data_IF_012290588417
#
_entry.id   IF_012290588417
#
_cell.length_a   1.000
_cell.length_b   1.000
_cell.length_c   1.000
_cell.angle_alpha   90.00
_cell.angle_beta   90.00
_cell.angle_gamma   90.00
#
_symmetry.space_group_name_H-M   'P 1'
#
loop_
_entity.id
_entity.type
_entity.pdbx_description
1 polymer ?
#
# COMPACT_ATOMS: atom_id res chain seq x y z
N UNK A 1 -55.77 8.00 -11.39
CA UNK A 1 -55.52 6.88 -10.21
C UNK A 1 -54.07 7.31 -9.71
N UNK A 2 -54.02 8.13 -8.86
CA UNK A 2 -52.81 8.87 -8.53
C UNK A 2 -52.22 8.14 -7.23
N UNK A 3 -50.64 7.19 -7.87
CA UNK A 3 -50.11 6.88 -6.50
C UNK A 3 -49.16 7.61 -6.07
N UNK A 4 -49.65 8.39 -4.62
CA UNK A 4 -48.67 9.64 -4.08
C UNK A 4 -47.42 9.05 -3.66
N UNK A 5 -46.13 9.62 -4.36
CA UNK A 5 -45.11 9.77 -4.22
C UNK A 5 -44.52 9.97 -2.24
N UNK A 6 -44.51 9.23 -1.39
CA UNK A 6 -44.45 9.91 0.15
C UNK A 6 -42.62 9.95 -0.18
N UNK A 7 -42.17 11.38 0.13
CA UNK A 7 -40.86 11.85 0.41
C UNK A 7 -40.22 11.46 1.89
N UNK A 8 -39.74 10.71 2.34
CA UNK A 8 -38.42 10.89 3.30
C UNK A 8 -38.25 9.86 3.88
N UNK A 9 -37.11 9.25 3.22
CA UNK A 9 -36.23 8.03 4.30
C UNK A 9 -34.69 8.88 4.61
N UNK A 10 -34.89 9.93 5.33
CA UNK A 10 -34.17 10.63 6.03
C UNK A 10 -32.93 8.94 7.03
N UNK A 11 -32.38 8.57 6.82
CA UNK A 11 -31.59 7.56 7.92
C UNK A 11 -31.16 7.95 8.60
N UNK A 12 -31.94 7.99 10.02
CA UNK A 12 -31.12 8.70 11.34
C UNK A 12 -30.39 7.33 11.68
N UNK A 13 -29.46 8.05 11.87
CA UNK A 13 -28.31 7.05 12.19
C UNK A 13 -28.78 6.77 13.76
N UNK A 14 -29.47 7.63 14.72
CA UNK A 14 -29.39 7.65 16.20
C UNK A 14 -30.42 6.35 16.32
N UNK A 15 -31.22 5.85 15.79
CA UNK A 15 -31.96 4.85 15.76
C UNK A 15 -31.80 3.62 15.32
N UNK A 16 -30.44 3.30 14.87
CA UNK A 16 -29.52 1.81 14.63
C UNK A 16 -28.85 1.85 15.85
N UNK A 17 -29.67 1.69 16.89
CA UNK A 17 -28.95 0.75 18.37
C UNK A 17 -28.40 -0.33 17.40
N UNK A 18 -27.06 -0.84 17.34
CA UNK A 18 -26.41 -1.89 17.08
C UNK A 18 -27.30 -3.17 17.60
N UNK A 19 -28.42 -3.80 16.81
CA UNK A 19 -28.41 -4.79 17.70
C UNK A 19 -27.30 -5.97 17.37
N UNK A 20 -27.04 -5.99 18.73
CA UNK A 20 -25.82 -7.39 19.27
C UNK A 20 -25.50 -7.90 17.76
N UNK A 21 -24.84 -7.88 16.97
CA UNK A 21 -23.74 -8.00 15.94
C UNK A 21 -22.81 -8.81 16.84
N UNK A 22 -22.70 -9.13 18.37
CA UNK A 22 -21.56 -9.96 18.87
C UNK A 22 -21.91 -11.13 18.88
N UNK A 23 -23.21 -11.43 18.16
CA UNK A 23 -23.49 -12.77 17.88
C UNK A 23 -23.97 -13.31 16.65
N UNK A 24 -22.68 -13.59 15.55
CA UNK A 24 -22.72 -14.83 14.95
C UNK A 24 -21.23 -14.69 14.84
N UNK A 25 -19.72 -14.47 14.82
CA UNK A 25 -18.69 -14.60 14.65
C UNK A 25 -17.84 -14.10 16.32
N UNK A 26 -17.33 -15.04 17.33
CA UNK A 26 -16.57 -14.97 18.43
C UNK A 26 -15.19 -14.51 17.73
N UNK A 27 -14.66 -13.31 17.60
CA UNK A 27 -13.45 -13.23 17.10
C UNK A 27 -12.65 -12.23 15.66
N UNK A 28 -13.70 -12.00 14.96
CA UNK A 28 -13.17 -10.02 14.45
C UNK A 28 -12.04 -9.13 15.10
N UNK A 29 -11.86 -9.44 16.30
CA UNK A 29 -10.84 -8.52 16.97
C UNK A 29 -9.39 -9.27 17.08
N UNK A 30 -8.28 -8.61 16.47
CA UNK A 30 -7.08 -8.38 16.71
C UNK A 30 -7.37 -9.72 17.79
N UNK A 31 -6.45 -10.97 17.60
CA UNK A 31 -6.02 -12.26 18.88
C UNK A 31 -4.97 -11.03 19.59
N UNK A 32 -4.57 -11.70 20.69
CA UNK A 32 -3.68 -11.19 21.31
C UNK A 32 -2.55 -12.13 21.08
N UNK A 33 -1.24 -11.39 20.92
CA UNK A 33 -0.31 -11.95 20.44
C UNK A 33 0.39 -13.00 21.14
N UNK A 34 -0.22 -13.26 22.45
CA UNK A 34 -0.25 -14.41 22.79
C UNK A 34 -0.18 -16.10 22.03
N UNK A 35 -1.71 -15.77 21.13
CA UNK A 35 -2.69 -16.56 20.73
C UNK A 35 -2.55 -16.68 19.18
N UNK A 36 -0.97 -16.35 18.24
CA UNK A 36 -0.63 -15.77 17.29
C UNK A 36 -0.21 -17.05 16.99
N UNK A 37 -0.64 -17.78 15.55
CA UNK A 37 -0.08 -19.10 15.07
C UNK A 37 0.37 -18.79 13.38
N UNK A 38 1.81 -18.52 13.75
CA UNK A 38 2.36 -17.98 12.69
C UNK A 38 2.30 -19.20 11.45
N UNK A 39 2.16 -18.25 10.63
CA UNK A 39 1.82 -19.24 9.05
C UNK A 39 3.43 -18.75 7.80
N UNK A 40 3.58 -17.56 7.88
CA UNK A 40 5.26 -17.18 7.25
C UNK A 40 5.70 -15.92 7.39
N UNK A 41 6.88 -16.00 7.41
CA UNK A 41 7.59 -14.62 7.73
C UNK A 41 8.38 -14.06 6.86
N UNK A 42 8.67 -13.02 6.29
CA UNK A 42 9.17 -12.21 5.72
C UNK A 42 9.79 -10.83 5.62
N UNK A 43 11.28 -11.11 5.70
CA UNK A 43 11.84 -9.67 6.03
C UNK A 43 12.62 -9.09 5.18
N UNK A 44 12.14 -7.76 4.76
CA UNK A 44 12.79 -6.57 4.23
C UNK A 44 13.81 -5.94 4.76
N UNK A 45 15.03 -5.82 4.60
CA UNK A 45 15.94 -5.04 5.19
C UNK A 45 16.65 -4.08 3.73
N UNK A 46 16.22 -2.53 4.22
CA UNK A 46 16.59 -1.34 3.00
C UNK A 46 18.03 -1.41 4.06
N UNK A 47 18.95 -1.19 3.48
CA UNK A 47 20.47 -0.98 3.62
C UNK A 47 20.76 0.73 3.47
N UNK A 48 20.13 1.19 2.82
CA UNK A 48 20.26 2.59 1.98
C UNK A 48 19.40 3.31 3.09
N UNK A 49 18.43 3.10 3.27
CA UNK A 49 17.58 4.02 4.62
C UNK A 49 17.55 3.01 6.11
N UNK A 50 18.07 2.01 6.49
CA UNK A 50 18.63 1.43 7.52
C UNK A 50 17.11 0.67 8.23
N UNK A 51 16.62 0.57 7.26
CA UNK A 51 14.90 0.17 7.73
C UNK A 51 14.56 -1.38 7.25
N UNK A 52 14.59 -2.24 8.61
CA UNK A 52 13.89 -3.46 8.75
C UNK A 52 12.44 -3.42 8.68
N UNK A 53 11.80 -3.97 7.94
CA UNK A 53 10.30 -4.37 8.16
C UNK A 53 10.53 -5.68 7.87
N UNK A 54 9.73 -6.49 9.22
CA UNK A 54 9.60 -7.42 9.02
C UNK A 54 7.97 -8.08 9.14
N UNK A 55 7.36 -8.57 7.91
CA UNK A 55 6.20 -8.73 7.46
C UNK A 55 6.16 -10.48 8.25
N UNK A 56 4.90 -10.62 9.10
CA UNK A 56 4.65 -11.69 9.42
C UNK A 56 3.46 -12.21 9.55
N UNK A 57 2.72 -13.08 8.89
CA UNK A 57 1.62 -13.52 8.49
C UNK A 57 1.01 -14.73 10.05
N UNK A 58 0.12 -14.59 9.84
CA UNK A 58 -0.42 -15.47 11.16
C UNK A 58 -1.94 -15.47 11.15
N UNK A 59 -2.53 -16.62 11.66
CA UNK A 59 -4.10 -17.31 11.72
C UNK A 59 -4.55 -17.66 10.55
N UNK A 60 -3.96 -17.39 9.37
CA UNK A 60 -4.04 -17.51 7.73
C UNK A 60 -4.57 -15.97 7.33
N UNK A 61 -5.47 -15.31 8.07
CA UNK A 61 -5.91 -13.91 7.58
C UNK A 61 -5.32 -12.71 8.17
N UNK A 62 -4.59 -12.73 9.03
CA UNK A 62 -3.83 -11.36 9.49
C UNK A 62 -2.03 -11.34 9.13
N UNK A 63 -2.15 -10.21 9.03
CA UNK A 63 -0.30 -9.90 8.45
C UNK A 63 -0.12 -8.48 9.65
N UNK A 64 0.68 -8.85 10.54
CA UNK A 64 1.74 -7.71 11.44
C UNK A 64 3.19 -7.58 10.42
N UNK A 65 2.99 -6.20 10.81
CA UNK A 65 4.13 -5.49 9.99
C UNK A 65 4.76 -4.72 11.32
N UNK A 66 6.15 -5.27 11.52
CA UNK A 66 6.92 -4.41 12.20
C UNK A 66 8.18 -3.70 11.43
N UNK A 67 8.21 -2.52 11.90
CA UNK A 67 9.22 -1.45 11.21
C UNK A 67 10.28 -1.19 12.70
N UNK A 68 11.41 -1.74 12.49
CA UNK A 68 12.62 -1.43 12.76
C UNK A 68 13.87 -0.49 12.20
N UNK A 69 13.36 0.92 12.85
CA UNK A 69 14.38 2.03 11.94
C UNK A 69 15.90 2.37 12.95
N UNK A 70 16.98 1.93 12.32
CA UNK A 70 18.21 2.45 13.00
C UNK A 70 18.16 1.85 14.46
N UNK A 71 17.25 0.69 15.06
CA UNK A 71 17.25 0.58 16.64
C UNK A 71 15.88 0.67 17.56
N UNK A 72 14.95 1.47 16.73
CA UNK A 72 13.90 1.76 17.24
C UNK A 72 12.91 0.87 17.00
N UNK A 73 11.94 -0.07 17.40
CA UNK A 73 10.94 -0.81 16.80
C UNK A 73 9.78 0.10 16.96
N UNK A 74 9.18 0.71 16.20
CA UNK A 74 8.31 1.08 15.70
C UNK A 74 6.45 0.28 15.95
N UNK A 75 5.29 1.11 16.74
CA UNK A 75 4.38 0.01 16.88
C UNK A 75 4.06 -0.72 16.34
N UNK A 76 3.85 -2.61 16.12
CA UNK A 76 3.68 -3.18 15.17
C UNK A 76 2.25 -3.09 15.18
N UNK A 77 2.26 -3.10 13.62
CA UNK A 77 0.76 -3.13 12.85
C UNK A 77 0.25 -3.96 12.41
N UNK A 78 -1.17 -4.74 12.87
CA UNK A 78 -2.21 -5.80 12.45
C UNK A 78 -3.12 -5.41 12.00
N UNK A 79 -3.07 -5.76 10.51
CA UNK A 79 -4.35 -5.96 9.55
C UNK A 79 -4.84 -7.20 9.16
N UNK A 80 -5.97 -6.80 9.16
CA UNK A 80 -6.79 -7.99 8.34
C UNK A 80 -6.38 -8.74 7.23
N UNK A 81 -5.73 -8.86 6.39
CA UNK A 81 -5.85 -9.38 4.81
C UNK A 81 -7.12 -9.47 4.31
N UNK A 82 -8.31 -9.97 4.83
CA UNK A 82 -9.59 -9.80 4.16
C UNK A 82 -10.54 -8.80 3.58
N UNK A 83 -9.70 -7.78 3.73
CA UNK A 83 -10.17 -6.37 3.47
C UNK A 83 -9.16 -5.49 2.42
N UNK A 84 -8.02 -6.30 2.24
CA UNK A 84 -7.30 -5.85 1.51
C UNK A 84 -7.48 -6.49 -0.03
N UNK A 85 -6.89 -5.31 -0.63
CA UNK A 85 -6.70 -6.04 -2.05
C UNK A 85 -5.84 -7.20 -2.71
N UNK A 86 -6.65 -7.90 -3.88
CA UNK A 86 -5.12 -8.53 -3.84
C UNK A 86 -4.17 -8.90 -4.32
N UNK A 87 -4.52 -7.76 -5.43
CA UNK A 87 -3.80 -6.72 -6.34
C UNK A 87 -3.12 -6.29 -6.16
N UNK A 88 -1.45 -6.56 -5.55
CA UNK A 88 -1.17 -4.51 -5.37
C UNK A 88 -1.25 -3.70 -6.65
N UNK A 89 -1.24 -2.17 -6.26
CA UNK A 89 -0.88 -1.69 -7.03
C UNK A 89 0.98 -1.70 -7.28
N UNK A 90 1.28 -1.69 -8.48
CA UNK A 90 2.98 -1.72 -8.42
C UNK A 90 2.90 -0.36 -9.39
N UNK A 91 3.61 0.76 -8.17
CA UNK A 91 4.38 2.03 -8.39
C UNK A 91 5.53 1.82 -8.78
N UNK A 92 5.72 2.45 -10.03
CA UNK A 92 7.50 2.82 -10.94
C UNK A 92 7.50 4.00 -11.11
N UNK A 93 8.37 4.77 -10.62
CA UNK A 93 9.06 6.16 -10.93
C UNK A 93 10.65 6.00 -11.38
N UNK A 94 10.91 5.74 -12.50
CA UNK A 94 12.18 5.60 -13.40
C UNK A 94 12.71 7.39 -13.35
N UNK A 95 12.34 8.28 -13.24
CA UNK A 95 12.17 9.38 -13.56
C UNK A 95 12.89 9.53 -14.80
N UNK A 96 12.43 9.21 -15.76
CA UNK A 96 12.80 8.95 -17.26
C UNK A 96 13.04 10.83 -17.52
N UNK A 97 12.52 11.70 -17.38
CA UNK A 97 12.74 12.63 -17.44
C UNK A 97 14.48 13.32 -17.41
N UNK A 98 15.00 12.84 -16.26
CA UNK A 98 16.13 13.14 -16.01
C UNK A 98 17.21 12.58 -16.18
N UNK A 99 16.93 11.12 -17.04
CA UNK A 99 17.64 10.13 -17.90
C UNK A 99 17.94 11.38 -19.17
N UNK A 100 16.25 11.76 -19.77
CA UNK A 100 16.27 12.40 -20.94
C UNK A 100 17.46 13.82 -20.69
N UNK A 101 17.34 14.42 -19.54
CA UNK A 101 18.40 15.84 -19.55
C UNK A 101 19.53 15.14 -19.34
N UNK A 102 20.08 14.42 -18.84
CA UNK A 102 21.17 13.73 -18.61
C UNK A 102 21.97 13.46 -20.04
N UNK A 103 21.04 12.69 -20.68
CA UNK A 103 21.74 12.55 -22.13
C UNK A 103 21.49 13.75 -23.13
N UNK A 104 21.13 14.47 -22.93
CA UNK A 104 20.85 15.78 -23.71
C UNK A 104 22.40 16.72 -23.25
N UNK A 105 22.44 16.59 -21.97
CA UNK A 105 23.87 17.39 -21.23
C UNK A 105 24.98 16.83 -21.90
N UNK A 106 25.01 15.24 -21.60
CA UNK A 106 25.86 14.57 -22.69
C UNK A 106 26.46 14.40 -23.86
N UNK A 107 25.36 15.19 -24.25
CA UNK A 107 25.29 14.87 -26.18
C UNK A 107 25.98 15.83 -26.76
N UNK A 108 25.69 17.16 -26.26
CA UNK A 108 26.50 18.16 -26.82
C UNK A 108 28.14 18.39 -26.27
N UNK A 109 28.35 18.33 -25.56
CA UNK A 109 30.23 18.22 -25.53
C UNK A 109 30.73 17.00 -26.14
N UNK A 110 29.93 15.08 -26.10
CA UNK A 110 30.17 14.85 -26.99
C UNK A 110 30.40 14.98 -28.70
N UNK A 111 29.11 15.37 -28.65
CA UNK A 111 29.40 16.08 -30.38
C UNK A 111 30.57 16.88 -30.87
N UNK A 112 30.63 17.80 -29.93
CA UNK A 112 32.02 18.50 -30.21
C UNK A 112 33.44 18.02 -30.08
N UNK A 113 33.69 17.59 -29.46
CA UNK A 113 34.59 16.13 -29.12
C UNK A 113 34.91 15.22 -30.61
N UNK A 114 33.79 15.02 -30.75
CA UNK A 114 33.96 13.94 -32.29
C UNK A 114 34.21 14.76 -33.08
N UNK A 115 33.83 16.24 -33.60
CA UNK A 115 34.25 17.13 -34.24
C UNK A 115 35.44 17.70 -34.25
N UNK A 116 36.21 17.90 -33.18
CA UNK A 116 36.86 18.67 -32.96
C UNK A 116 37.67 17.88 -31.25
N UNK A 117 39.18 17.21 -31.51
CA UNK A 117 39.93 16.39 -31.51
C UNK A 117 40.29 17.38 -29.63
N UNK A 118 39.72 18.48 -29.99
CA UNK A 118 39.92 19.21 -28.21
C UNK A 118 39.28 19.20 -26.92
N UNK A 119 39.34 18.97 -25.89
CA UNK A 119 38.45 18.55 -25.07
C UNK A 119 38.08 20.54 -24.04
N UNK A 120 37.43 21.28 -25.04
CA UNK A 120 37.61 22.52 -24.39
C UNK A 120 37.28 22.51 -22.60
N UNK A 121 37.92 23.00 -21.85
CA UNK A 121 37.79 23.57 -20.82
C UNK A 121 35.91 23.85 -20.16
N UNK A 122 35.09 24.28 -21.21
CA UNK A 122 33.91 24.17 -21.19
C UNK A 122 32.78 23.41 -21.40
N UNK A 123 33.34 22.28 -21.74
CA UNK A 123 32.99 20.88 -21.99
C UNK A 123 32.44 20.38 -20.67
N UNK A 124 33.28 20.71 -19.40
CA UNK A 124 33.17 20.29 -18.13
C UNK A 124 32.28 20.35 -17.36
N UNK A 125 31.31 21.74 -17.24
CA UNK A 125 29.90 22.20 -16.55
C UNK A 125 28.87 20.67 -17.15
N UNK A 126 28.92 21.05 -18.05
CA UNK A 126 27.50 20.23 -18.91
C UNK A 126 27.64 18.94 -18.48
N UNK A 127 28.97 17.97 -18.66
CA UNK A 127 29.49 16.89 -18.02
C UNK A 127 29.03 16.57 -16.59
N UNK A 128 29.51 17.38 -15.87
CA UNK A 128 29.06 17.38 -14.75
C UNK A 128 27.71 17.37 -14.38
N UNK A 129 26.90 18.62 -15.04
CA UNK A 129 25.48 17.97 -14.14
C UNK A 129 25.10 17.20 -15.74
N UNK A 130 25.61 16.68 -16.17
CA UNK A 130 24.74 15.23 -16.92
C UNK A 130 24.67 14.34 -16.09
N UNK A 131 26.23 13.80 -15.28
CA UNK A 131 26.41 13.17 -14.24
C UNK A 131 25.36 13.41 -12.96
N UNK A 132 25.58 14.71 -12.30
CA UNK A 132 24.56 15.15 -11.34
C UNK A 132 23.35 14.57 -11.74
N UNK A 133 22.42 14.91 -12.45
CA UNK A 133 21.63 14.18 -13.51
C UNK A 133 20.91 12.75 -13.03
N UNK A 134 21.76 11.97 -13.69
CA UNK A 134 22.07 10.28 -13.71
C UNK A 134 22.50 10.04 -12.46
N UNK A 135 23.00 10.87 -11.33
CA UNK A 135 23.37 10.27 -10.22
C UNK A 135 21.72 11.03 -9.00
N UNK A 136 20.91 11.80 -9.98
CA UNK A 136 19.57 12.06 -8.76
C UNK A 136 18.77 11.41 -9.77
N UNK A 137 18.57 10.79 -10.97
CA UNK A 137 17.88 9.84 -11.62
C UNK A 137 17.91 8.60 -10.29
N UNK A 138 19.05 7.77 -10.32
CA UNK A 138 19.33 6.62 -9.80
C UNK A 138 18.95 6.16 -8.52
N UNK A 139 18.99 7.64 -7.74
CA UNK A 139 18.57 8.11 -6.15
C UNK A 139 17.13 8.67 -5.69
N UNK A 140 16.34 9.07 -6.86
CA UNK A 140 15.19 9.09 -6.91
C UNK A 140 14.46 8.41 -7.59
N UNK A 141 15.01 7.13 -8.25
CA UNK A 141 13.71 6.05 -8.43
C UNK A 141 13.13 5.32 -7.53
N UNK A 142 11.94 5.01 -7.91
CA UNK A 142 11.01 4.34 -7.03
C UNK A 142 10.15 2.81 -7.57
N UNK A 143 9.61 2.01 -6.44
CA UNK A 143 9.04 0.79 -7.42
C UNK A 143 8.93 0.41 -5.58
N UNK A 144 7.76 0.40 -5.45
CA UNK A 144 6.98 -0.14 -4.51
C UNK A 144 5.79 -0.52 -5.23
N UNK A 145 5.40 -1.61 -4.14
CA UNK A 145 4.01 -2.45 -4.36
C UNK A 145 3.23 -1.77 -3.09
N UNK A 146 2.00 -0.94 -3.23
CA UNK A 146 1.21 -0.95 -2.53
C UNK A 146 -0.26 -1.81 -2.45
N UNK A 147 -1.09 -2.09 -1.71
CA UNK A 147 -1.53 -2.86 -0.93
C UNK A 147 -2.72 -1.77 -0.33
N UNK A 148 -3.99 -1.90 -1.29
CA UNK A 148 -4.78 -0.67 -1.15
C UNK A 148 -6.42 -1.85 -0.23
N UNK A 149 -7.05 -0.81 0.61
CA UNK A 149 -8.10 -1.11 1.31
C UNK A 149 -9.05 -1.76 0.14
N UNK A 150 -9.58 -2.77 0.30
CA UNK A 150 -10.88 -3.47 -0.90
C UNK A 150 -11.87 -2.73 -1.07
N UNK A 151 -12.07 -2.29 -2.72
CA UNK A 151 -12.91 -1.40 -3.19
C UNK A 151 -12.74 -0.20 -2.70
N UNK A 152 -11.19 0.42 -2.42
CA UNK A 152 -10.75 2.06 -1.87
C UNK A 152 -9.22 1.99 -2.48
N UNK A 153 -8.91 3.59 -2.79
CA UNK A 153 -7.60 3.91 -3.16
C UNK A 153 -7.08 3.96 -1.80
N UNK A 154 -7.37 3.56 -0.41
CA UNK A 154 -7.19 3.83 0.69
C UNK A 154 -5.78 2.81 0.50
N UNK A 155 -4.23 3.17 0.81
CA UNK A 155 -3.34 2.57 0.87
C UNK A 155 -2.80 2.03 2.21
N UNK A 156 -2.85 0.76 2.80
CA UNK A 156 -2.89 0.03 4.17
C UNK A 156 -1.71 -0.48 4.67
N UNK A 157 -0.98 -0.71 3.21
CA UNK A 157 0.42 -0.73 3.39
C UNK A 157 1.48 -0.76 2.47
N UNK A 158 2.93 -0.86 2.31
CA UNK A 158 3.89 -1.06 1.45
C UNK A 158 4.72 -2.02 1.25
N UNK A 159 5.90 -2.84 0.16
CA UNK A 159 6.22 -4.03 0.18
C UNK A 159 7.29 -3.37 -1.04
N UNK A 160 8.44 -2.75 -0.41
CA UNK A 160 9.29 -2.19 -1.25
C UNK A 160 10.21 -3.52 -1.98
N UNK A 161 9.88 -2.64 -4.07
CA UNK A 161 9.77 -3.81 -5.07
C UNK A 161 12.11 -4.00 -5.12
N UNK A 162 13.14 -2.48 -4.58
CA UNK A 162 13.93 -2.02 -4.93
C UNK A 162 15.09 -3.35 -4.75
N UNK A 163 14.44 -4.39 -3.45
CA UNK A 163 15.34 -4.89 -3.23
C UNK A 163 16.21 -5.74 -4.10
N UNK A 164 17.46 -6.18 -3.24
CA UNK A 164 18.49 -7.36 -4.23
C UNK A 164 17.64 -8.68 -4.63
N UNK A 165 16.72 -9.12 -3.70
CA UNK A 165 16.30 -10.40 -3.86
C UNK A 165 14.62 -10.21 -4.80
N UNK A 166 14.52 -9.71 -5.56
CA UNK A 166 13.52 -9.42 -6.74
C UNK A 166 12.29 -11.19 -6.36
N UNK A 167 13.05 -11.92 -6.58
CA UNK A 167 12.50 -12.96 -6.63
C UNK A 167 11.91 -13.69 -5.39
N UNK A 168 12.43 -13.23 -4.44
CA UNK A 168 11.81 -13.34 -3.11
C UNK A 168 10.77 -12.93 -2.46
N UNK A 169 10.99 -11.40 -2.93
CA UNK A 169 9.69 -10.05 -2.98
C UNK A 169 8.62 -10.55 -3.65
N UNK A 170 8.52 -11.56 -5.18
CA UNK A 170 7.37 -11.69 -6.21
C UNK A 170 6.85 -13.12 -5.32
N UNK A 171 7.59 -13.84 -5.05
CA UNK A 171 7.08 -15.08 -3.98
C UNK A 171 6.53 -14.85 -3.38
N UNK A 172 6.82 -13.65 -2.67
CA UNK A 172 5.98 -13.27 -1.42
C UNK A 172 4.56 -12.81 -1.53
N UNK A 173 4.56 -11.45 -2.57
CA UNK A 173 3.43 -10.81 -3.53
C UNK A 173 2.69 -12.50 -3.68
N UNK A 174 2.91 -13.09 -4.68
CA UNK A 174 2.35 -14.81 -5.02
C UNK A 174 1.50 -15.10 -3.66
N UNK A 175 2.34 -15.50 -2.71
CA UNK A 175 1.86 -16.08 -1.25
C UNK A 175 0.71 -15.23 -0.68
N UNK A 176 1.59 -13.92 -0.68
CA UNK A 176 0.12 -12.85 0.21
C UNK A 176 -1.33 -12.99 -0.84
N UNK A 177 -1.20 -12.65 -2.06
CA UNK A 177 -2.62 -12.55 -3.11
C UNK A 177 -3.29 -13.89 -2.60
N UNK A 178 -2.22 -15.49 -2.73
CA UNK A 178 -3.12 -16.04 -2.44
C UNK A 178 -3.87 -16.34 -0.64
N UNK A 179 -3.28 -15.76 -0.02
CA UNK A 179 -3.66 -15.50 1.63
C UNK A 179 -4.69 -14.99 1.46
N UNK A 180 -4.88 -13.38 0.57
CA UNK A 180 -6.07 -12.76 0.74
C UNK A 180 -7.34 -13.20 -0.38
N UNK A 181 -6.73 -13.72 -1.43
CA UNK A 181 -8.29 -14.76 -1.29
C UNK A 181 -9.35 -15.57 -0.62
N UNK A 182 -7.70 -16.16 0.05
CA UNK A 182 -8.34 -17.47 0.94
C UNK A 182 -9.08 -16.30 2.21
N UNK A 183 -8.50 -15.39 2.57
CA UNK A 183 -9.24 -14.93 4.13
C UNK A 183 -10.23 -13.86 3.57
N UNK A 184 -10.46 -13.32 1.93
CA UNK A 184 -12.05 -12.29 1.32
C UNK A 184 -12.76 -14.21 1.09
N UNK A 185 -12.81 -15.14 0.67
CA UNK A 185 -13.93 -16.14 0.68
C UNK A 185 -14.57 -16.59 2.30
N UNK A 186 -13.47 -15.84 3.30
CA UNK A 186 -14.32 -15.95 4.78
C UNK A 186 -15.59 -14.89 4.93
N UNK A 187 -15.22 -14.02 4.10
CA UNK A 187 -16.13 -12.43 4.41
C UNK A 187 -17.71 -13.02 4.02
N UNK A 188 -18.71 -12.85 4.71
CA UNK A 188 -19.97 -13.09 4.31
C UNK A 188 -20.05 -11.98 3.26
N UNK A 189 -21.37 -12.42 2.10
CA UNK A 189 -21.08 -12.35 1.33
C UNK A 189 -22.08 -10.70 0.93
N UNK A 190 -22.27 -9.83 -0.08
CA UNK A 190 -23.43 -8.78 0.08
C UNK A 190 -23.46 -7.77 0.73
N UNK A 191 -24.53 -7.33 1.52
CA UNK A 191 -24.77 -6.32 2.75
C UNK A 191 -23.95 -6.33 3.97
N UNK A 192 -24.11 -7.68 4.16
CA UNK A 192 -22.88 -8.17 5.40
C UNK A 192 -21.83 -7.70 5.51
N UNK A 193 -20.52 -7.43 4.50
CA UNK A 193 -19.47 -7.12 4.37
C UNK A 193 -18.90 -6.05 5.25
N UNK A 194 -20.24 -4.85 4.64
CA UNK A 194 -19.80 -3.36 4.75
C UNK A 194 -19.72 -3.16 6.47
N UNK A 195 -20.49 -3.29 7.72
CA UNK A 195 -20.03 -3.16 9.04
C UNK A 195 -18.62 -3.47 9.41
N UNK A 196 -18.52 -4.74 8.91
CA UNK A 196 -17.18 -5.45 9.26
C UNK A 196 -16.07 -4.76 8.72
N UNK A 197 -16.36 -4.41 7.15
CA UNK A 197 -14.96 -3.45 6.81
C UNK A 197 -14.75 -2.12 7.33
N UNK A 198 -16.69 -1.41 7.58
CA UNK A 198 -16.30 -0.55 8.43
C UNK A 198 -15.22 -0.35 9.71
N UNK A 199 -15.91 -1.35 10.38
CA UNK A 199 -15.46 -1.59 11.85
C UNK A 199 -13.27 -2.02 11.96
N UNK A 200 -13.33 -2.60 10.53
CA UNK A 200 -11.28 -3.07 10.43
C UNK A 200 -11.01 -1.35 10.13
N UNK A 201 -11.76 -0.58 9.26
CA UNK A 201 -11.12 0.79 8.29
C UNK A 201 -11.14 1.48 9.95
N UNK A 202 -12.07 1.59 10.53
CA UNK A 202 -11.74 2.62 11.82
C UNK A 202 -10.84 2.02 13.13
N UNK A 203 -10.58 0.55 13.50
CA UNK A 203 -9.36 0.26 13.65
C UNK A 203 -8.03 0.53 13.26
N UNK A 204 -8.14 0.48 11.53
CA UNK A 204 -6.73 0.69 11.51
C UNK A 204 -6.34 2.25 11.34
N UNK A 205 -7.37 3.33 11.31
CA UNK A 205 -7.91 4.76 11.25
C UNK A 205 -7.05 5.27 13.05
N UNK A 206 -7.75 4.28 13.83
CA UNK A 206 -7.14 4.16 15.38
C UNK A 206 -5.93 3.93 15.60
N UNK A 207 -5.37 3.04 15.03
CA UNK A 207 -4.22 2.62 15.09
C UNK A 207 -3.21 3.57 14.45
N UNK A 208 -3.50 4.81 13.45
CA UNK A 208 -2.54 5.47 12.87
C UNK A 208 -2.10 4.82 11.73
N UNK A 209 -2.55 4.08 11.03
CA UNK A 209 -2.33 3.08 9.69
C UNK A 209 -2.66 4.20 8.45
N UNK A 210 -4.07 4.43 8.39
CA UNK A 210 -4.57 5.45 7.74
C UNK A 210 -4.98 6.45 8.59
N UNK A 211 -5.28 7.67 7.91
CA UNK A 211 -6.08 8.82 8.02
C UNK A 211 -6.92 8.84 8.37
N UNK A 212 -7.58 9.58 9.04
CA UNK A 212 -9.33 9.90 9.62
C UNK A 212 -9.99 10.82 7.73
N UNK A 213 -9.39 11.43 6.79
CA UNK A 213 -9.93 11.64 5.93
C UNK A 213 -9.83 10.07 4.95
N UNK A 214 -9.04 9.70 4.66
CA UNK A 214 -8.69 8.11 4.11
C UNK A 214 -10.16 7.09 4.49
N UNK A 215 -10.09 7.19 6.01
CA UNK A 215 -11.37 6.39 6.36
C UNK A 215 -12.66 7.07 6.09
N UNK A 216 -13.12 8.12 6.19
CA UNK A 216 -14.34 8.84 5.65
C UNK A 216 -14.16 8.83 3.92
N UNK A 217 -13.47 8.62 3.26
CA UNK A 217 -13.55 8.60 1.88
C UNK A 217 -14.08 7.19 1.77
N UNK A 218 -13.18 5.65 2.25
CA UNK A 218 -13.12 4.85 2.09
C UNK A 218 -14.78 4.30 2.61
N UNK A 219 -15.72 5.10 3.72
CA UNK A 219 -16.82 5.22 4.48
C UNK A 219 -17.38 5.09 3.34
N UNK A 220 -17.51 6.32 2.40
CA UNK A 220 -18.37 6.91 1.43
C UNK A 220 -18.59 6.15 0.31
N UNK A 221 -17.09 5.03 -0.42
CA UNK A 221 -17.09 4.79 -1.46
C UNK A 221 -18.26 2.85 -0.81
N UNK A 222 -17.65 2.48 0.20
CA UNK A 222 -18.84 1.14 0.55
C UNK A 222 -20.05 1.51 0.75
N UNK A 223 -20.65 2.48 1.10
CA UNK A 223 -22.11 2.95 0.88
C UNK A 223 -22.35 3.55 -0.30
N UNK A 224 -21.57 3.76 -1.48
CA UNK A 224 -21.88 4.23 -2.57
C UNK A 224 -23.12 3.43 -3.90
N UNK A 225 -23.90 2.98 -3.99
CA UNK A 225 -24.50 2.07 -4.87
C UNK A 225 -24.06 1.22 -5.67
N UNK A 226 -22.76 1.70 -6.39
CA UNK A 226 -21.48 1.18 -7.34
C UNK A 226 -20.74 -0.06 -6.51
N UNK A 227 -20.64 -0.23 -5.12
CA UNK A 227 -20.03 -1.15 -4.31
C UNK A 227 -21.20 -2.41 -4.03
N UNK A 228 -21.91 -3.02 -4.29
CA UNK A 228 -23.19 -3.64 -4.18
C UNK A 228 -22.97 -4.54 -5.35
N UNK A 229 -22.60 -4.60 -6.55
CA UNK A 229 -22.43 -5.53 -7.71
C UNK A 229 -21.14 -6.45 -7.70
#
# INVERSE_FOLDING_TARGET
MTLLMQPSDSINLDSYATPNLELERQGWGVPDPADWIVDSKFRQTDGRRRISTLYKRFNRHYLAIRRQHRQRSLPEQVIDLSFIEREPREIRDDRLWLWALAVMCLLAPSLVYYLTPYLPLWGAPPVALGLLMMAMAWRGRTHDYQYLALHTDTVVFTVDGRLPEQSKVTAFIEELGAAIDTAQKSLPEGRARIPLAVTEMRRLCQAGIITDDDYEAAKGRWFSPSALD
#
